data_IF_741866022806
#
_entry.id   IF_741866022806
#
_cell.length_a   1.000
_cell.length_b   1.000
_cell.length_c   1.000
_cell.angle_alpha   90.00
_cell.angle_beta   90.00
_cell.angle_gamma   90.00
#
_symmetry.space_group_name_H-M   'P 1'
#
loop_
_entity.id
_entity.type
_entity.pdbx_description
1 polymer ?
#
# COMPACT_ATOMS: atom_id res chain seq x y z
N UNK A 1 41.00 -27.52 13.92
CA UNK A 1 39.53 -26.75 13.35
C UNK A 1 38.44 -27.63 12.97
N UNK A 2 37.84 -28.23 13.94
CA UNK A 2 37.50 -27.44 14.92
C UNK A 2 36.12 -27.12 14.73
N UNK A 3 34.89 -27.44 15.35
CA UNK A 3 33.69 -26.61 15.72
C UNK A 3 32.57 -27.29 14.75
N UNK A 4 32.21 -28.37 14.21
CA UNK A 4 30.74 -29.03 14.01
C UNK A 4 30.25 -29.87 14.03
N UNK A 5 29.92 -30.34 15.78
CA UNK A 5 29.84 -31.16 16.45
C UNK A 5 29.86 -30.89 18.07
N UNK A 6 28.58 -30.16 18.48
CA UNK A 6 27.64 -31.69 19.22
C UNK A 6 26.50 -30.78 19.11
N UNK A 7 25.42 -31.20 18.37
CA UNK A 7 23.60 -30.21 19.29
C UNK A 7 22.65 -31.10 18.74
N UNK A 8 23.01 -32.50 18.23
CA UNK A 8 21.68 -33.90 17.85
C UNK A 8 22.33 -34.59 18.74
N UNK A 9 21.97 -34.95 20.17
CA UNK A 9 21.48 -35.76 20.93
C UNK A 9 19.78 -35.94 21.24
N UNK A 10 19.90 -37.02 20.67
CA UNK A 10 18.82 -37.95 20.38
C UNK A 10 18.99 -38.31 21.60
N UNK A 11 18.01 -38.52 22.56
CA UNK A 11 17.29 -39.26 23.74
C UNK A 11 16.11 -39.60 23.42
N UNK A 12 15.70 -40.46 23.01
CA UNK A 12 14.26 -41.36 22.91
C UNK A 12 14.22 -41.91 24.71
N UNK A 13 13.00 -41.57 24.78
CA UNK A 13 12.49 -42.07 26.02
C UNK A 13 10.64 -41.77 26.42
N UNK A 14 9.85 -43.10 26.71
CA UNK A 14 9.06 -43.28 26.38
C UNK A 14 7.68 -42.35 27.32
N UNK A 15 6.47 -42.50 26.17
CA UNK A 15 5.35 -42.23 27.18
C UNK A 15 4.97 -42.81 28.76
N UNK A 16 4.32 -42.02 29.21
CA UNK A 16 3.59 -42.47 30.76
C UNK A 16 2.93 -41.12 31.08
N UNK A 17 1.46 -41.19 30.73
CA UNK A 17 0.79 -40.52 31.81
C UNK A 17 1.12 -40.98 33.21
N UNK A 18 0.42 -39.55 33.97
CA UNK A 18 0.34 -39.72 35.31
C UNK A 18 -0.54 -38.62 35.83
N UNK A 19 -1.50 -38.59 35.62
CA UNK A 19 -2.73 -37.80 36.37
C UNK A 19 -2.56 -38.03 37.82
N UNK A 20 -2.10 -36.71 38.38
CA UNK A 20 -1.58 -36.30 40.02
C UNK A 20 -2.70 -35.34 39.83
N UNK A 21 -4.12 -34.80 40.45
CA UNK A 21 -4.75 -34.02 41.19
C UNK A 21 -3.74 -33.37 42.06
N UNK A 22 -3.55 -31.88 42.21
CA UNK A 22 -2.96 -31.01 43.18
C UNK A 22 -4.14 -30.18 43.09
N UNK A 23 -4.67 -30.11 44.64
CA UNK A 23 -5.69 -29.69 44.71
C UNK A 23 -5.67 -27.95 44.79
N UNK A 24 -7.11 -27.15 44.86
CA UNK A 24 -7.51 -26.00 44.33
C UNK A 24 -7.13 -25.33 45.82
N UNK A 25 -5.61 -24.27 45.39
CA UNK A 25 -5.53 -22.81 46.22
C UNK A 25 -6.20 -22.01 45.71
N UNK A 26 -7.41 -21.04 45.81
CA UNK A 26 -8.47 -20.12 45.50
C UNK A 26 -7.19 -19.13 46.21
N UNK A 27 -6.64 -18.54 45.04
CA UNK A 27 -6.10 -16.51 45.50
C UNK A 27 -7.03 -15.89 44.77
N UNK A 28 -8.33 -15.11 44.72
CA UNK A 28 -8.56 -14.53 44.46
C UNK A 28 -7.97 -13.19 43.29
N UNK A 29 -7.99 -13.14 42.51
CA UNK A 29 -7.81 -12.02 41.45
C UNK A 29 -8.32 -11.89 40.21
N UNK A 30 -8.65 -11.02 40.07
CA UNK A 30 -10.02 -10.36 39.08
C UNK A 30 -9.12 -10.48 37.38
N UNK A 31 -9.71 -11.36 37.02
CA UNK A 31 -9.67 -11.71 35.47
C UNK A 31 -10.52 -10.37 34.81
N UNK A 32 -9.41 -9.68 34.35
CA UNK A 32 -9.26 -8.94 33.57
C UNK A 32 -8.53 -7.44 33.24
N UNK A 33 -7.41 -8.45 32.74
CA UNK A 33 -6.11 -7.86 31.67
C UNK A 33 -5.72 -8.87 30.96
N UNK A 34 -6.61 -8.19 29.57
CA UNK A 34 -6.62 -8.77 28.25
C UNK A 34 -4.83 -8.39 28.19
N UNK A 35 -4.09 -9.09 28.17
CA UNK A 35 -2.74 -8.95 27.51
C UNK A 35 -2.81 -8.15 26.19
N UNK A 36 -2.70 -6.74 26.57
CA UNK A 36 -2.26 -6.23 25.24
C UNK A 36 -1.30 -6.09 25.09
N UNK A 37 -0.90 -7.02 23.60
CA UNK A 37 0.69 -7.20 23.39
C UNK A 37 0.76 -6.16 22.57
N UNK A 38 2.15 -5.30 23.00
CA UNK A 38 3.22 -4.27 22.98
C UNK A 38 2.33 -3.79 21.37
N UNK A 39 2.10 -2.64 20.71
CA UNK A 39 2.12 -2.72 19.14
C UNK A 39 2.73 -2.49 18.67
N UNK A 40 3.63 -3.94 17.36
CA UNK A 40 5.01 -3.03 17.00
C UNK A 40 4.98 -1.71 16.32
N UNK A 41 6.50 -1.50 16.57
CA UNK A 41 6.77 -0.25 16.32
C UNK A 41 6.68 0.15 14.71
N UNK A 42 6.41 0.93 13.89
CA UNK A 42 5.73 1.60 12.71
C UNK A 42 7.06 1.12 11.65
N UNK A 43 8.32 1.13 12.36
CA UNK A 43 9.78 0.98 11.72
C UNK A 43 9.84 -0.55 11.42
N UNK A 44 9.62 -1.20 12.35
CA UNK A 44 9.49 -2.90 12.15
C UNK A 44 8.28 -3.49 11.35
N UNK A 45 7.03 -3.08 11.41
CA UNK A 45 6.31 -3.25 10.60
C UNK A 45 6.28 -2.86 9.12
N UNK A 46 6.69 -1.84 8.85
CA UNK A 46 7.33 -1.51 7.50
C UNK A 46 7.84 -2.47 6.34
N UNK A 47 9.14 -2.97 7.69
CA UNK A 47 9.98 -3.66 6.94
C UNK A 47 9.47 -5.08 6.42
N UNK A 48 8.98 -6.10 7.45
CA UNK A 48 8.24 -6.69 6.84
C UNK A 48 7.06 -7.01 6.28
N UNK A 49 6.26 -5.88 5.83
CA UNK A 49 5.35 -5.59 4.72
C UNK A 49 5.77 -5.52 3.58
N UNK A 50 7.57 -5.38 2.83
CA UNK A 50 7.80 -5.79 2.20
C UNK A 50 7.57 -6.91 1.49
N UNK A 51 7.24 -7.21 0.67
CA UNK A 51 7.32 -8.72 -0.33
C UNK A 51 8.56 -8.94 -0.55
N UNK A 52 9.22 -9.90 -0.17
CA UNK A 52 10.73 -10.46 -0.79
C UNK A 52 10.58 -10.41 -2.45
N UNK A 53 10.61 -9.60 -3.10
CA UNK A 53 10.59 -9.20 -4.61
C UNK A 53 10.89 -9.91 -5.47
N UNK A 54 11.60 -11.24 -5.47
CA UNK A 54 12.19 -12.23 -6.28
C UNK A 54 12.12 -12.14 -7.09
N UNK A 55 11.30 -12.06 -7.46
CA UNK A 55 10.64 -12.23 -9.38
C UNK A 55 10.83 -10.64 -10.14
N UNK A 56 10.87 -9.67 -9.11
CA UNK A 56 11.33 -8.44 -9.75
C UNK A 56 13.05 -7.83 -9.48
N UNK A 57 13.61 -9.23 -8.46
CA UNK A 57 14.88 -8.66 -8.88
C UNK A 57 15.84 -9.85 -9.69
N UNK A 58 15.19 -10.93 -10.14
CA UNK A 58 15.48 -11.50 -10.91
C UNK A 58 15.97 -11.33 -12.39
N UNK A 59 15.73 -10.23 -12.72
CA UNK A 59 16.15 -9.92 -14.34
C UNK A 59 16.46 -8.20 -14.32
N UNK A 60 16.29 -7.47 -13.49
CA UNK A 60 16.04 -6.21 -13.79
C UNK A 60 16.72 -5.09 -13.68
N UNK A 61 16.85 -5.13 -11.63
CA UNK A 61 17.04 -4.35 -10.88
C UNK A 61 18.74 -4.18 -10.86
N UNK A 62 19.61 -5.22 -10.73
CA UNK A 62 20.99 -5.22 -10.86
C UNK A 62 21.38 -4.92 -11.81
N UNK A 63 20.75 -5.29 -13.42
CA UNK A 63 21.14 -5.28 -14.74
C UNK A 63 21.44 -3.56 -15.09
N UNK A 64 20.56 -2.89 -14.75
CA UNK A 64 20.91 -1.56 -15.19
C UNK A 64 21.40 -0.24 -14.30
N UNK A 65 21.82 -0.63 -13.11
CA UNK A 65 22.24 0.44 -12.64
C UNK A 65 21.90 2.11 -12.19
N UNK A 66 20.19 2.05 -12.48
CA UNK A 66 19.30 3.37 -12.42
C UNK A 66 18.67 3.43 -10.75
N UNK A 67 18.84 4.45 -10.39
CA UNK A 67 18.24 5.01 -9.14
C UNK A 67 16.96 5.66 -9.24
N UNK A 68 16.10 4.75 -8.71
CA UNK A 68 14.63 5.00 -9.16
C UNK A 68 13.75 5.67 -7.73
N UNK A 69 12.85 6.11 -7.97
CA UNK A 69 12.24 6.31 -6.54
C UNK A 69 10.26 6.13 -6.71
N UNK A 70 9.38 5.97 -6.21
CA UNK A 70 8.33 6.41 -6.28
C UNK A 70 7.58 6.89 -4.57
N UNK A 71 6.98 8.34 -5.43
CA UNK A 71 6.02 8.75 -4.13
C UNK A 71 4.50 8.40 -4.08
N UNK A 72 3.87 7.97 -2.86
CA UNK A 72 2.83 7.43 -2.46
C UNK A 72 2.25 7.81 -1.06
N UNK A 73 1.24 7.98 -0.99
CA UNK A 73 0.63 8.07 0.50
C UNK A 73 -0.12 6.59 0.78
N UNK A 74 0.05 6.39 1.84
CA UNK A 74 -0.15 4.85 2.80
C UNK A 74 -1.35 4.55 3.49
N UNK A 75 -1.75 4.08 3.38
CA UNK A 75 -3.27 3.63 4.23
C UNK A 75 -3.42 2.46 4.53
N UNK A 76 -3.61 2.20 6.13
CA UNK A 76 -3.55 0.81 6.76
C UNK A 76 -4.97 0.70 7.04
N UNK A 77 -5.63 0.34 5.89
CA UNK A 77 -7.25 -0.12 6.84
C UNK A 77 -7.75 -0.76 7.82
N UNK A 78 -8.02 -0.52 9.01
CA UNK A 78 -8.91 -1.24 10.10
C UNK A 78 -9.29 -2.63 9.70
N UNK A 79 -9.52 -2.87 10.80
CA UNK A 79 -10.36 -4.57 10.37
C UNK A 79 -11.92 -3.87 9.78
N UNK A 80 -12.20 -2.61 10.61
CA UNK A 80 -13.71 -2.84 10.06
C UNK A 80 -13.89 -1.95 8.86
N UNK A 81 -12.56 -1.03 8.09
CA UNK A 81 -12.45 -0.45 6.63
C UNK A 81 -12.00 -1.78 6.04
N UNK A 82 -11.24 -3.40 6.48
CA UNK A 82 -11.12 -4.00 5.50
C UNK A 82 -12.51 -4.85 5.48
N UNK A 83 -13.55 -5.04 6.27
CA UNK A 83 -14.41 -5.64 6.06
C UNK A 83 -15.58 -5.16 4.86
N UNK A 84 -15.63 -3.64 5.25
CA UNK A 84 -16.25 -2.88 4.22
C UNK A 84 -16.12 -3.08 2.79
N UNK A 85 -14.31 -3.02 2.68
CA UNK A 85 -13.82 -2.94 1.51
C UNK A 85 -13.87 -4.28 0.92
N UNK A 86 -14.08 -5.37 1.54
CA UNK A 86 -14.55 -6.84 1.04
C UNK A 86 -15.62 -6.91 0.80
N UNK A 87 -16.67 -6.37 1.69
CA UNK A 87 -17.90 -6.51 0.79
C UNK A 87 -18.08 -5.57 -0.34
N UNK A 88 -17.35 -4.21 -0.52
CA UNK A 88 -17.56 -3.80 -1.96
C UNK A 88 -17.02 -4.15 -2.69
N UNK A 89 -16.04 -4.72 -2.84
CA UNK A 89 -15.27 -5.74 -4.14
C UNK A 89 -16.51 -7.04 -4.28
N UNK A 90 -16.37 -7.82 -2.91
CA UNK A 90 -17.59 -9.02 -3.09
C UNK A 90 -19.13 -8.35 -4.43
N UNK A 91 -19.78 -7.11 -3.65
CA UNK A 91 -20.63 -6.80 -4.40
C UNK A 91 -19.85 -6.23 -5.98
N UNK A 92 -19.08 -6.07 -6.69
CA UNK A 92 -18.63 -5.81 -7.55
C UNK A 92 -18.33 -6.93 -8.28
N UNK A 93 -17.93 -8.23 -7.80
CA UNK A 93 -17.83 -9.44 -8.18
C UNK A 93 -19.02 -10.55 -8.64
N UNK A 94 -20.26 -9.80 -7.80
CA UNK A 94 -21.47 -10.47 -8.19
C UNK A 94 -21.93 -10.00 -9.31
N UNK A 95 -21.77 -8.59 -9.10
CA UNK A 95 -22.23 -8.00 -10.48
C UNK A 95 -21.43 -8.38 -12.01
N UNK A 96 -20.13 -8.73 -11.95
CA UNK A 96 -19.47 -8.94 -13.03
C UNK A 96 -20.14 -10.43 -13.06
N UNK A 97 -20.59 -11.53 -12.36
CA UNK A 97 -20.80 -12.47 -12.45
C UNK A 97 -22.52 -13.06 -13.11
N UNK A 98 -22.77 -11.58 -12.96
CA UNK A 98 -24.11 -11.49 -13.39
C UNK A 98 -24.07 -11.17 -14.78
N UNK A 99 -23.93 -9.93 -15.06
CA UNK A 99 -23.39 -9.29 -16.46
C UNK A 99 -22.74 -10.13 -17.47
N UNK A 100 -21.22 -10.74 -16.76
CA UNK A 100 -20.55 -10.93 -17.82
C UNK A 100 -20.97 -12.46 -17.82
N UNK A 101 -21.73 -13.64 -18.05
CA UNK A 101 -21.79 -14.82 -17.19
C UNK A 101 -21.13 -15.96 -18.60
N UNK A 102 -20.57 -16.53 -17.93
CA UNK A 102 -19.27 -17.10 -18.61
C UNK A 102 -18.22 -17.07 -18.77
N UNK A 103 -17.67 -15.35 -18.07
CA UNK A 103 -16.45 -15.19 -17.69
C UNK A 103 -16.14 -15.24 -16.75
N UNK A 104 -15.04 -16.05 -16.20
CA UNK A 104 -14.45 -16.38 -14.74
C UNK A 104 -13.66 -15.32 -14.43
N UNK A 105 -14.11 -13.76 -14.24
CA UNK A 105 -13.67 -12.72 -14.31
C UNK A 105 -13.77 -12.57 -12.37
N UNK A 106 -12.89 -12.32 -11.61
CA UNK A 106 -12.90 -12.24 -9.91
C UNK A 106 -11.44 -10.86 -9.68
N UNK A 107 -12.20 -10.19 -9.26
CA UNK A 107 -11.01 -9.20 -8.42
C UNK A 107 -10.31 -9.14 -6.85
N UNK A 108 -9.21 -9.87 -7.06
CA UNK A 108 -8.68 -10.00 -5.59
C UNK A 108 -8.47 -8.75 -4.93
N UNK A 109 -8.66 -9.07 -3.53
CA UNK A 109 -8.24 -7.97 -2.89
C UNK A 109 -6.39 -7.73 -2.58
N UNK A 110 -6.89 -6.37 -2.36
CA UNK A 110 -4.96 -6.00 -2.49
C UNK A 110 -4.82 -5.87 -0.92
N UNK A 111 -5.84 -5.83 0.00
CA UNK A 111 -5.60 -4.96 1.55
C UNK A 111 -5.09 -6.55 2.38
N UNK A 112 -4.85 -8.22 1.65
CA UNK A 112 -4.06 -9.47 2.42
C UNK A 112 -3.17 -9.52 1.78
N UNK A 113 -2.72 -10.39 2.16
CA UNK A 113 -1.57 -11.24 1.64
C UNK A 113 -2.23 -12.36 1.31
N UNK A 114 -1.60 -12.78 0.29
CA UNK A 114 -2.17 -14.74 -0.26
C UNK A 114 -2.14 -15.69 1.53
N UNK A 115 -1.71 -15.40 1.85
CA UNK A 115 -1.40 -15.49 3.48
C UNK A 115 -2.83 -15.07 4.50
N UNK A 116 -3.76 -13.57 4.15
CA UNK A 116 -4.59 -13.67 4.75
C UNK A 116 -3.73 -12.26 5.66
N UNK A 117 -2.91 -12.17 6.12
CA UNK A 117 -2.44 -10.97 6.62
C UNK A 117 -2.72 -9.78 5.92
N UNK A 118 -3.15 -8.77 6.97
CA UNK A 118 -3.42 -7.19 6.24
C UNK A 118 -2.08 -6.67 5.60
N UNK A 119 -2.46 -6.43 4.40
CA UNK A 119 -1.62 -5.29 3.26
C UNK A 119 -2.28 -3.68 3.59
N UNK A 120 -1.09 -3.28 3.11
CA UNK A 120 -0.82 -1.45 3.03
C UNK A 120 -1.96 -1.33 1.78
N UNK A 121 -3.04 -0.22 1.44
CA UNK A 121 -2.68 0.38 0.27
C UNK A 121 -2.36 1.45 0.28
N UNK A 122 -2.19 1.66 -0.90
CA UNK A 122 -1.77 3.33 -1.26
C UNK A 122 -2.73 4.12 -2.28
N UNK A 123 -2.25 5.51 -2.61
CA UNK A 123 -2.30 6.69 -3.59
C UNK A 123 -1.34 7.09 -3.69
N UNK A 124 -0.73 6.66 -5.30
CA UNK A 124 0.56 6.81 -6.01
C UNK A 124 0.89 8.80 -6.18
N UNK A 125 1.42 9.10 -6.00
CA UNK A 125 2.18 10.95 -5.83
C UNK A 125 2.64 11.06 -6.96
N UNK A 126 3.43 10.61 -7.65
CA UNK A 126 4.25 10.24 -8.78
C UNK A 126 4.25 8.99 -9.69
N UNK A 127 4.78 9.09 -10.96
CA UNK A 127 5.17 8.17 -11.32
C UNK A 127 6.74 7.46 -10.86
N UNK A 128 6.89 6.71 -11.21
CA UNK A 128 8.50 5.80 -11.24
C UNK A 128 9.48 6.93 -11.40
N UNK A 129 10.05 8.06 -10.49
CA UNK A 129 11.19 9.05 -11.09
C UNK A 129 12.32 7.91 -11.10
N UNK A 130 13.36 8.41 -12.31
CA UNK A 130 14.87 8.17 -12.26
C UNK A 130 15.34 9.32 -12.30
N UNK A 131 16.87 8.56 -11.90
CA UNK A 131 17.49 9.76 -11.13
C UNK A 131 19.17 8.79 -11.81
N UNK A 132 20.09 9.70 -12.40
CA UNK A 132 21.46 9.23 -12.89
C UNK A 132 22.47 8.44 -11.51
N UNK A 133 22.23 9.55 -10.42
CA UNK A 133 23.10 8.67 -9.17
C UNK A 133 22.28 8.43 -7.83
N UNK A 134 22.57 8.30 -6.83
CA UNK A 134 21.55 8.26 -5.65
C UNK A 134 22.28 9.67 -5.25
N UNK A 135 23.04 10.26 -5.32
CA UNK A 135 23.16 11.87 -4.88
C UNK A 135 21.82 12.86 -5.11
N UNK A 136 21.92 12.57 -6.62
CA UNK A 136 20.49 13.31 -7.11
C UNK A 136 19.33 12.98 -6.52
N UNK A 137 18.95 11.38 -5.98
CA UNK A 137 18.13 11.58 -5.38
C UNK A 137 18.18 11.82 -4.13
N UNK A 138 19.16 11.59 -3.66
CA UNK A 138 18.67 12.03 -1.64
C UNK A 138 19.43 13.39 -1.83
N UNK A 139 19.19 14.12 -2.76
CA UNK A 139 18.99 15.22 -2.72
C UNK A 139 17.34 16.12 -3.00
N UNK A 140 17.42 15.08 -4.16
CA UNK A 140 15.75 15.20 -4.20
C UNK A 140 14.89 15.22 -3.08
N UNK A 141 15.25 13.88 -2.32
CA UNK A 141 14.28 13.85 -0.95
C UNK A 141 14.68 15.16 0.10
N UNK A 142 15.70 15.68 0.05
CA UNK A 142 16.05 17.07 0.93
C UNK A 142 15.57 17.96 0.89
N UNK A 143 15.56 18.36 -0.67
CA UNK A 143 14.83 19.48 -1.26
C UNK A 143 13.45 19.46 -0.97
N UNK A 144 12.50 18.17 -1.33
CA UNK A 144 11.66 17.80 -1.04
C UNK A 144 11.23 18.04 0.22
N UNK A 145 11.67 17.41 1.22
CA UNK A 145 11.32 17.99 2.59
C UNK A 145 11.44 19.05 3.09
N UNK A 146 12.37 19.66 2.57
CA UNK A 146 12.68 21.13 2.83
C UNK A 146 10.95 22.18 2.01
N UNK A 147 10.70 21.61 0.77
CA UNK A 147 9.89 22.72 0.25
C UNK A 147 8.31 22.38 0.84
N UNK A 148 8.43 20.76 1.60
CA UNK A 148 7.13 20.51 2.43
C UNK A 148 6.76 21.38 3.95
N UNK A 149 7.83 21.76 4.28
CA UNK A 149 8.11 22.03 5.60
C UNK A 149 7.86 23.79 5.32
N UNK A 150 8.43 24.37 4.11
CA UNK A 150 8.22 25.80 4.07
C UNK A 150 6.85 25.93 3.47
N UNK A 151 6.23 25.41 2.62
CA UNK A 151 4.89 25.29 1.85
C UNK A 151 3.46 26.02 3.28
N UNK A 152 3.13 26.81 3.14
CA UNK A 152 1.98 27.16 3.93
C UNK A 152 0.71 26.51 2.87
N UNK A 153 0.65 26.31 1.94
CA UNK A 153 -0.48 25.33 1.52
C UNK A 153 -0.73 23.50 1.76
N UNK A 154 0.27 23.23 2.19
CA UNK A 154 0.49 21.91 2.13
C UNK A 154 0.44 21.55 3.84
N UNK A 155 -0.64 21.29 4.21
CA UNK A 155 -1.36 20.35 5.57
C UNK A 155 -1.89 19.29 5.57
N UNK A 156 -1.46 18.15 6.98
CA UNK A 156 -2.41 17.16 7.15
C UNK A 156 -3.69 17.06 6.32
N UNK A 157 -4.58 16.43 5.34
CA UNK A 157 -6.06 16.40 4.61
C UNK A 157 -6.65 15.37 4.93
N UNK A 158 -7.55 14.81 5.22
CA UNK A 158 -8.80 13.57 4.79
C UNK A 158 -9.05 13.71 3.51
N UNK A 159 -8.41 12.39 2.67
CA UNK A 159 -8.22 12.23 1.53
C UNK A 159 -9.89 11.21 1.76
N UNK A 160 -10.77 11.61 0.67
CA UNK A 160 -12.11 11.40 0.00
C UNK A 160 -12.10 10.48 -0.91
N UNK A 161 -13.29 9.19 -1.01
CA UNK A 161 -12.83 8.29 -2.58
C UNK A 161 -13.98 8.65 -3.16
N UNK A 162 -14.61 9.12 -4.58
CA UNK A 162 -15.77 8.65 -5.27
C UNK A 162 -16.28 7.28 -4.72
N UNK A 163 -17.72 7.08 -4.87
CA UNK A 163 -18.79 5.84 -4.83
C UNK A 163 -18.60 4.71 -5.79
N UNK A 164 -18.12 5.17 -6.97
CA UNK A 164 -17.92 4.63 -7.96
C UNK A 164 -16.53 3.92 -8.22
N UNK A 165 -16.34 2.44 -8.45
CA UNK A 165 -14.93 2.35 -8.84
C UNK A 165 -14.93 2.39 -10.31
N UNK A 166 -13.65 2.40 -10.55
CA UNK A 166 -12.91 2.34 -11.88
C UNK A 166 -12.10 1.52 -12.40
N UNK A 167 -11.90 0.27 -13.43
CA UNK A 167 -11.13 -0.42 -13.71
C UNK A 167 -9.91 0.22 -14.22
N UNK A 168 -9.07 0.19 -13.81
CA UNK A 168 -7.74 0.70 -14.58
C UNK A 168 -6.64 -0.32 -14.81
N UNK A 169 -5.69 -0.21 -16.49
CA UNK A 169 -5.16 -1.50 -16.52
C UNK A 169 -3.58 -0.97 -16.08
N UNK A 170 -2.55 -2.34 -15.54
CA UNK A 170 -1.33 -1.84 -15.90
C UNK A 170 -1.04 -1.32 -16.85
N UNK A 171 0.68 -0.56 -16.57
CA UNK A 171 1.16 -0.04 -17.74
C UNK A 171 1.61 -1.29 -18.66
N UNK A 172 1.98 -2.26 -18.16
CA UNK A 172 2.02 -3.38 -18.97
C UNK A 172 1.13 -4.27 -19.90
N UNK A 173 0.02 -4.07 -19.33
CA UNK A 173 -1.24 -4.90 -19.74
C UNK A 173 -1.66 -6.04 -19.60
N UNK A 174 -0.82 -6.60 -18.53
CA UNK A 174 -0.85 -8.03 -17.69
C UNK A 174 -2.18 -7.92 -16.55
N UNK A 175 -2.14 -6.75 -15.92
CA UNK A 175 -3.14 -6.89 -14.91
C UNK A 175 -4.28 -5.94 -14.77
N UNK A 176 -5.23 -5.82 -14.29
CA UNK A 176 -6.40 -4.57 -14.12
C UNK A 176 -6.80 -4.88 -12.72
N UNK A 177 -6.83 -3.25 -12.30
CA UNK A 177 -7.07 -3.17 -11.05
C UNK A 177 -8.59 -2.69 -10.69
N UNK A 178 -9.23 -2.68 -9.92
CA UNK A 178 -10.33 -2.02 -9.33
C UNK A 178 -9.72 -0.81 -8.43
N UNK A 179 -9.97 0.35 -8.70
CA UNK A 179 -9.60 1.40 -7.97
C UNK A 179 -10.64 2.46 -7.19
N UNK A 180 -10.72 3.07 -6.72
CA UNK A 180 -11.41 4.13 -6.23
C UNK A 180 -10.79 5.57 -6.62
N UNK A 181 -11.34 6.38 -7.28
CA UNK A 181 -10.95 7.56 -7.63
C UNK A 181 -10.93 8.55 -6.37
N UNK A 182 -10.17 9.74 -6.26
CA UNK A 182 -9.89 10.81 -5.38
C UNK A 182 -10.96 11.27 -5.74
N UNK A 183 -11.65 11.80 -4.75
CA UNK A 183 -13.11 12.53 -5.10
C UNK A 183 -12.94 13.93 -5.33
N UNK A 184 -13.86 14.68 -5.48
CA UNK A 184 -13.20 16.67 -6.14
C UNK A 184 -12.63 17.13 -4.61
N UNK A 185 -13.65 16.71 -3.59
CA UNK A 185 -13.27 17.64 -2.42
C UNK A 185 -11.55 17.48 -2.29
N UNK A 186 -10.82 16.16 -2.28
CA UNK A 186 -9.29 16.29 -1.75
C UNK A 186 -8.33 16.55 -3.02
N UNK A 187 -9.00 17.33 -4.16
CA UNK A 187 -8.22 17.69 -5.16
C UNK A 187 -7.37 18.86 -5.06
N UNK A 188 -8.00 19.89 -4.06
CA UNK A 188 -7.12 20.93 -3.61
C UNK A 188 -6.19 20.71 -2.79
N UNK A 189 -6.38 19.87 -1.62
CA UNK A 189 -5.14 18.89 -1.16
C UNK A 189 -4.17 18.72 -1.35
N UNK A 190 -4.50 17.42 -2.40
CA UNK A 190 -3.56 16.80 -3.27
C UNK A 190 -2.85 17.96 -4.28
N UNK A 191 -3.29 18.75 -5.46
CA UNK A 191 -2.65 19.43 -6.09
C UNK A 191 -1.61 20.15 -5.16
N UNK A 192 -2.12 21.05 -4.34
CA UNK A 192 -1.02 21.71 -3.30
C UNK A 192 0.43 20.79 -2.82
N UNK A 193 -0.10 19.52 -2.34
CA UNK A 193 1.25 18.94 -2.37
C UNK A 193 1.61 18.26 -3.61
N UNK A 194 1.25 18.09 -4.94
CA UNK A 194 1.42 17.42 -6.22
C UNK A 194 2.76 18.62 -6.90
N UNK A 195 2.08 20.10 -6.53
CA UNK A 195 3.02 20.94 -7.47
C UNK A 195 3.77 21.12 -6.10
N UNK A 196 4.25 20.93 -5.17
CA UNK A 196 5.45 21.35 -4.10
C UNK A 196 6.38 20.02 -4.40
N UNK A 197 5.78 18.99 -5.21
CA UNK A 197 6.44 17.41 -5.17
C UNK A 197 6.88 17.75 -7.29
N UNK A 198 6.42 18.60 -7.48
CA UNK A 198 7.08 18.98 -8.80
C UNK A 198 8.04 20.02 -8.71
N UNK A 199 7.53 20.89 -8.39
CA UNK A 199 8.92 21.99 -7.90
C UNK A 199 10.14 21.98 -7.84
N UNK A 200 9.95 20.73 -6.40
CA UNK A 200 11.47 19.82 -5.90
C UNK A 200 11.95 19.48 -6.61
N UNK A 201 11.48 18.41 -7.79
CA UNK A 201 11.94 17.41 -8.50
C UNK A 201 12.37 18.26 -9.87
N UNK A 202 12.26 19.87 -10.14
CA UNK A 202 12.33 20.70 -11.31
C UNK A 202 13.91 20.85 -10.51
N UNK A 203 13.95 21.29 -9.24
CA UNK A 203 15.13 22.21 -8.94
C UNK A 203 16.31 21.02 -8.45
N UNK A 204 15.95 19.41 -8.85
CA UNK A 204 17.25 18.60 -8.53
C UNK A 204 17.54 18.20 -9.89
N UNK A 205 16.30 17.74 -10.82
CA UNK A 205 16.87 17.47 -11.38
C UNK A 205 16.64 17.91 -13.13
N UNK A 206 17.64 18.02 -14.20
CA UNK A 206 16.96 18.51 -15.65
C UNK A 206 15.99 17.33 -16.19
N UNK A 207 15.64 15.91 -15.93
CA UNK A 207 14.38 15.51 -16.20
C UNK A 207 13.14 15.24 -15.51
N UNK A 208 13.46 16.46 -14.69
CA UNK A 208 11.90 16.93 -13.48
C UNK A 208 11.23 17.13 -14.55
N UNK A 209 11.55 18.23 -15.95
CA UNK A 209 10.35 18.64 -16.93
C UNK A 209 9.98 17.15 -17.85
N UNK A 210 10.02 16.18 -17.62
CA UNK A 210 9.94 15.18 -18.16
C UNK A 210 8.43 14.96 -18.05
N UNK A 211 8.12 14.87 -16.46
CA UNK A 211 7.01 14.21 -15.36
C UNK A 211 5.99 15.51 -15.31
N UNK A 212 5.62 16.98 -15.83
CA UNK A 212 5.41 17.86 -16.22
C UNK A 212 3.82 17.43 -16.81
N UNK A 213 3.61 16.07 -17.44
CA UNK A 213 2.25 15.68 -18.24
C UNK A 213 1.90 14.66 -16.94
N UNK A 214 2.41 14.23 -16.40
CA UNK A 214 2.16 13.75 -14.80
C UNK A 214 1.22 14.23 -14.33
N UNK A 215 2.05 15.58 -13.64
CA UNK A 215 1.79 16.24 -12.86
C UNK A 215 0.22 17.31 -13.29
N UNK A 216 0.63 17.55 -14.51
CA UNK A 216 -0.68 18.56 -14.65
C UNK A 216 -2.13 17.41 -15.16
N UNK A 217 -2.14 15.84 -15.09
CA UNK A 217 -3.01 14.96 -15.30
C UNK A 217 -3.38 14.14 -13.95
N UNK A 218 -2.74 14.64 -12.94
CA UNK A 218 -2.98 13.97 -11.57
C UNK A 218 -4.00 14.10 -10.92
N UNK A 219 -4.59 15.35 -10.96
CA UNK A 219 -5.90 15.21 -9.99
C UNK A 219 -7.08 14.41 -11.34
N UNK A 220 -6.96 14.29 -12.27
CA UNK A 220 -7.81 13.32 -12.96
C UNK A 220 -7.45 11.50 -12.92
N UNK A 221 -6.68 11.51 -12.83
CA UNK A 221 -5.80 9.78 -12.60
C UNK A 221 -5.60 9.65 -11.08
N UNK A 222 -5.68 10.44 -9.71
CA UNK A 222 -5.72 9.98 -8.53
C UNK A 222 -6.10 8.98 -8.25
N UNK A 223 -6.09 7.80 -7.47
CA UNK A 223 -7.02 6.78 -7.49
C UNK A 223 -6.06 5.59 -5.90
N UNK A 224 -6.78 4.79 -5.60
CA UNK A 224 -6.32 4.28 -4.72
C UNK A 224 -6.50 3.10 -5.46
N UNK A 225 -5.87 1.60 -5.79
CA UNK A 225 -5.62 0.93 -6.35
C UNK A 225 -6.44 -0.62 -5.20
N UNK A 226 -7.63 -0.96 -4.78
CA UNK A 226 -8.36 -1.67 -3.52
C UNK A 226 -8.23 -3.62 -4.15
N UNK A 227 -8.48 -4.22 -5.24
CA UNK A 227 -8.50 -5.31 -5.92
C UNK A 227 -7.65 -5.24 -7.22
N UNK A 228 -7.39 -6.51 -7.79
CA UNK A 228 -6.54 -6.75 -9.23
C UNK A 228 -7.22 -8.02 -9.49
N UNK A 229 -6.84 -8.12 -10.48
CA UNK A 229 -7.52 -9.19 -11.75
C UNK A 229 -5.93 -9.37 -13.02
N UNK A 230 -6.11 -11.03 -13.80
CA UNK A 230 -5.41 -10.44 -14.99
C UNK A 230 -6.29 -10.08 -15.91
N UNK A 231 -5.29 -9.43 -16.75
CA UNK A 231 -5.97 -8.63 -17.71
C UNK A 231 -6.46 -9.46 -18.80
N UNK A 232 -5.78 -10.93 -18.92
CA UNK A 232 -6.15 -12.10 -20.24
C UNK A 232 -7.42 -11.98 -19.78
N UNK A 233 -7.98 -11.98 -18.39
CA UNK A 233 -9.74 -12.28 -18.68
C UNK A 233 -10.93 -11.00 -18.96
N UNK A 234 -10.51 -9.76 -19.27
CA UNK A 234 -10.74 -8.84 -19.24
C UNK A 234 -10.96 -8.65 -20.59
N UNK A 235 -11.82 -9.23 -21.78
CA UNK A 235 -12.02 -8.93 -22.74
C UNK A 235 -13.10 -7.81 -23.36
N UNK A 236 -13.90 -7.70 -22.59
CA UNK A 236 -15.08 -6.19 -22.33
C UNK A 236 -14.72 -5.07 -21.96
N UNK A 237 -14.56 -3.68 -22.71
CA UNK A 237 -14.95 -2.23 -22.46
C UNK A 237 -15.98 -2.42 -21.55
N UNK A 238 -17.40 -3.01 -21.76
CA UNK A 238 -18.28 -2.61 -20.59
C UNK A 238 -17.90 -3.05 -19.07
N UNK A 239 -17.03 -3.54 -19.17
CA UNK A 239 -16.51 -4.07 -17.78
C UNK A 239 -15.67 -3.22 -16.75
N UNK A 240 -15.86 -1.98 -17.54
CA UNK A 240 -15.02 -0.29 -17.22
C UNK A 240 -15.83 0.33 -16.15
N UNK A 241 -17.36 0.45 -16.72
CA UNK A 241 -18.45 1.56 -15.92
C UNK A 241 -18.53 0.94 -14.79
N UNK A 242 -18.72 -0.40 -14.47
CA UNK A 242 -18.86 -0.65 -13.10
C UNK A 242 -20.87 -0.75 -12.88
N UNK A 243 -21.18 -1.11 -12.17
CA UNK A 243 -22.74 -1.77 -11.85
C UNK A 243 -23.44 -0.35 -11.47
N UNK A 244 -25.00 -0.46 -12.08
CA UNK A 244 -25.71 1.12 -12.39
C UNK A 244 -25.78 2.00 -10.74
N UNK A 245 -25.16 1.14 -9.35
CA UNK A 245 -26.31 1.28 -8.11
C UNK A 245 -25.19 1.69 -7.67
N UNK A 246 -25.08 3.22 -6.76
CA UNK A 246 -24.49 3.39 -5.64
C UNK A 246 -24.03 2.76 -4.77
N UNK A 247 -22.55 2.58 -4.74
CA UNK A 247 -22.20 1.75 -3.44
C UNK A 247 -21.99 2.40 -2.36
N UNK A 248 -22.27 2.09 -0.72
CA UNK A 248 -22.15 2.64 0.27
C UNK A 248 -20.92 3.45 0.46
N UNK A 249 -20.54 4.64 0.85
CA UNK A 249 -19.39 5.43 0.74
C UNK A 249 -18.39 4.68 1.09
N UNK A 250 -17.15 4.83 0.93
CA UNK A 250 -16.20 3.77 1.67
C UNK A 250 -15.06 5.17 2.29
N UNK A 251 -14.33 4.51 3.44
CA UNK A 251 -13.59 5.63 4.52
C UNK A 251 -13.43 6.89 3.80
N UNK A 252 -12.99 7.79 4.82
CA UNK A 252 -12.17 8.60 4.86
C UNK A 252 -10.65 8.29 5.06
N UNK A 253 -9.97 8.32 4.43
CA UNK A 253 -8.18 8.69 5.00
C UNK A 253 -7.42 9.59 5.58
N UNK A 254 -7.11 9.22 6.39
CA UNK A 254 -6.06 11.02 7.19
C UNK A 254 -4.93 10.51 6.36
N UNK A 255 -4.21 11.50 5.87
CA UNK A 255 -3.17 11.95 5.21
C UNK A 255 -1.95 12.80 5.87
N UNK A 256 -1.14 12.46 6.86
CA UNK A 256 -0.42 13.06 7.62
C UNK A 256 0.93 13.21 7.57
N UNK A 257 1.15 12.29 6.67
CA UNK A 257 2.29 11.76 6.02
C UNK A 257 2.26 11.28 4.34
N UNK A 258 3.33 11.03 3.58
CA UNK A 258 3.44 10.53 2.75
C UNK A 258 4.80 10.08 2.42
N UNK A 259 5.15 9.07 1.61
CA UNK A 259 6.18 7.95 1.70
C UNK A 259 6.86 8.42 0.25
N UNK A 260 8.47 8.33 0.23
CA UNK A 260 9.14 7.98 -0.76
C UNK A 260 10.00 6.43 -0.80
N UNK A 261 10.05 5.76 -1.67
CA UNK A 261 10.72 4.27 -2.06
C UNK A 261 11.77 4.82 -2.50
N UNK A 262 12.95 4.19 -1.38
CA UNK A 262 14.02 4.13 -2.03
C UNK A 262 15.17 3.28 -2.63
N UNK A 263 14.61 1.90 -3.37
CA UNK A 263 14.76 0.73 -3.43
C UNK A 263 14.58 -0.28 -2.47
N UNK A 264 15.57 0.06 -1.28
CA UNK A 264 15.22 -1.03 -0.36
C UNK A 264 14.88 -0.55 1.01
N UNK A 265 14.64 0.36 0.97
CA UNK A 265 13.94 1.48 2.47
C UNK A 265 12.84 2.12 2.07
N UNK A 266 11.99 2.60 2.19
CA UNK A 266 10.73 4.07 2.29
C UNK A 266 11.82 4.90 2.88
N UNK A 267 11.42 6.37 2.86
CA UNK A 267 11.22 7.59 3.68
C UNK A 267 9.91 8.01 3.94
N UNK A 268 9.45 8.25 5.02
CA UNK A 268 8.69 9.43 5.52
C UNK A 268 8.56 10.18 5.70
N UNK A 269 7.66 11.74 4.93
CA UNK A 269 7.87 12.88 5.18
C UNK A 269 6.57 13.13 5.94
N UNK A 270 6.78 13.62 6.81
CA UNK A 270 5.35 14.13 7.62
C UNK A 270 5.28 15.77 6.50
N UNK A 271 3.97 16.15 7.07
CA UNK A 271 2.77 17.18 6.60
C UNK A 271 3.02 18.25 8.20
N UNK A 272 2.99 19.63 8.02
CA UNK A 272 3.24 20.36 9.05
C UNK A 272 1.70 20.78 9.52
N UNK A 273 1.45 20.77 10.47
CA UNK A 273 0.45 21.04 11.50
C UNK A 273 0.34 22.59 11.45
N UNK A 274 0.64 23.66 11.14
CA UNK A 274 1.01 25.12 11.37
C UNK A 274 -0.56 26.23 11.40
#
# INVERSE_FOLDING_TARGET
MDALKDNYSSSSDNDTESESSVDVRESSGTATEKLLLPRVPSEIAGKYHIEPSVSKYAMKMHLLGRWTSFLYLEWKPSTAERYDLARYISQYNRWLAREFSGQRIVFEPLFHTELGSPRLLHVSLSPNLYFNDDKERDRFFETLRESVNRSNTVKPFHLKFDTQPAVLFSKQQDAAFLALKVSKESLPALNSLSSVIEEALKGVSPSGNTYGNFFAKFSKTAHMSIAKTKRSILQDPEITAGPPYEYSPITTFSADSFNLDKNRSYITIKLPHR
#
